data_IF_025557009196
#
_entry.id   IF_025557009196
#
_cell.length_a   1.000
_cell.length_b   1.000
_cell.length_c   1.000
_cell.angle_alpha   90.00
_cell.angle_beta   90.00
_cell.angle_gamma   90.00
#
_symmetry.space_group_name_H-M   'P 1'
#
loop_
_entity.id
_entity.type
_entity.pdbx_description
1 polymer ?
#
# COMPACT_ATOMS: atom_id res chain seq x y z
N UNK A 1 -80.62 11.68 4.43
CA UNK A 1 -79.22 11.92 3.85
C UNK A 1 -78.95 9.97 3.45
N UNK A 2 -79.59 9.53 1.93
CA UNK A 2 -79.41 8.50 1.65
C UNK A 2 -78.33 8.23 0.33
N UNK A 3 -77.42 7.82 0.51
CA UNK A 3 -76.70 7.06 -0.42
C UNK A 3 -76.80 4.77 -0.57
N UNK A 4 -77.49 5.09 -1.59
CA UNK A 4 -77.77 3.79 -2.46
C UNK A 4 -76.34 3.39 -2.82
N UNK A 5 -76.04 1.68 -2.54
CA UNK A 5 -75.51 1.02 -2.82
C UNK A 5 -76.07 0.39 -4.23
N UNK A 6 -74.91 0.03 -5.16
CA UNK A 6 -74.88 -1.54 -5.73
C UNK A 6 -73.65 -1.42 -7.11
N UNK A 7 -73.33 -2.17 -7.75
CA UNK A 7 -72.33 -3.45 -7.69
C UNK A 7 -71.49 -3.70 -8.43
N UNK A 8 -70.54 -4.68 -8.76
CA UNK A 8 -69.80 -5.35 -9.38
C UNK A 8 -68.72 -5.48 -9.35
N UNK A 9 -67.76 -6.46 -9.27
CA UNK A 9 -68.06 -7.70 -9.57
C UNK A 9 -66.62 -8.26 -8.87
N UNK A 10 -66.77 -9.52 -8.43
CA UNK A 10 -65.78 -10.54 -8.38
C UNK A 10 -65.56 -11.99 -9.27
N UNK A 11 -65.07 -12.72 -9.30
CA UNK A 11 -64.15 -12.90 -9.10
C UNK A 11 -63.46 -13.71 -9.50
N UNK A 12 -61.95 -14.42 -9.69
CA UNK A 12 -61.14 -15.57 -9.80
C UNK A 12 -60.28 -16.20 -8.93
N UNK A 13 -60.50 -17.52 -8.94
CA UNK A 13 -59.68 -18.40 -8.41
C UNK A 13 -58.26 -18.92 -8.97
N UNK A 14 -57.17 -18.56 -8.81
CA UNK A 14 -56.56 -19.94 -8.77
C UNK A 14 -55.69 -20.61 -7.48
N UNK A 15 -55.40 -22.26 -7.44
CA UNK A 15 -55.09 -22.21 -6.36
C UNK A 15 -53.01 -22.82 -6.60
N UNK A 16 -52.67 -22.85 -5.00
CA UNK A 16 -51.81 -23.84 -5.28
C UNK A 16 -51.07 -24.43 -5.90
N UNK A 17 -49.68 -24.95 -5.38
CA UNK A 17 -48.89 -25.60 -5.81
C UNK A 17 -47.60 -25.67 -4.80
N UNK A 18 -47.87 -26.74 -3.65
CA UNK A 18 -46.94 -27.58 -2.75
C UNK A 18 -45.69 -27.84 -3.20
N UNK A 19 -44.32 -27.48 -2.39
CA UNK A 19 -43.34 -28.59 -2.25
C UNK A 19 -42.31 -29.65 -3.36
N UNK A 20 -41.55 -29.04 -3.49
CA UNK A 20 -40.30 -29.74 -3.97
C UNK A 20 -38.80 -29.63 -2.89
N UNK A 21 -38.71 -30.40 -2.08
CA UNK A 21 -37.62 -30.60 -1.20
C UNK A 21 -36.73 -31.40 -2.00
N UNK A 22 -35.63 -31.05 -2.24
CA UNK A 22 -34.15 -32.11 -2.52
C UNK A 22 -32.86 -31.47 -2.54
N UNK A 23 -31.90 -32.39 -1.62
CA UNK A 23 -30.16 -32.22 -1.79
C UNK A 23 -29.46 -31.06 -1.32
N UNK A 24 -29.44 -31.32 0.17
CA UNK A 24 -27.83 -30.83 0.49
C UNK A 24 -26.70 -31.05 -0.61
N UNK A 25 -25.88 -30.05 -0.99
CA UNK A 25 -24.60 -30.49 -0.77
C UNK A 25 -23.48 -29.75 0.58
N UNK A 26 -22.98 -30.66 0.73
CA UNK A 26 -21.84 -30.24 1.87
C UNK A 26 -20.77 -30.06 0.66
N UNK A 27 -19.89 -28.87 1.38
CA UNK A 27 -19.20 -28.59 0.88
C UNK A 27 -18.31 -27.96 2.33
N UNK A 28 -17.57 -28.50 3.11
CA UNK A 28 -16.25 -28.43 3.95
C UNK A 28 -14.93 -27.14 3.37
N UNK A 29 -15.71 -26.34 4.73
CA UNK A 29 -14.33 -25.67 4.84
C UNK A 29 -13.20 -26.47 5.17
N UNK A 30 -12.09 -26.32 4.72
CA UNK A 30 -10.71 -26.62 4.84
C UNK A 30 -10.06 -25.38 6.32
N UNK A 31 -10.54 -26.12 7.48
CA UNK A 31 -9.61 -25.11 8.85
C UNK A 31 -7.77 -25.82 8.58
N UNK A 32 -7.15 -25.59 8.56
CA UNK A 32 -5.42 -25.50 9.08
C UNK A 32 -5.15 -23.71 8.48
N UNK A 33 -4.49 -23.09 9.58
CA UNK A 33 -3.17 -24.29 10.51
C UNK A 33 -2.51 -23.06 10.71
N UNK A 34 -2.42 -22.57 12.71
CA UNK A 34 -1.25 -22.22 12.60
C UNK A 34 0.08 -22.32 12.48
N UNK A 35 0.75 -21.35 11.93
CA UNK A 35 2.52 -21.72 11.32
C UNK A 35 3.17 -20.36 11.17
N UNK A 36 2.97 -19.79 12.18
CA UNK A 36 4.15 -18.52 12.41
C UNK A 36 5.44 -18.95 11.97
N UNK A 37 5.83 -18.60 10.57
CA UNK A 37 7.49 -18.81 10.48
C UNK A 37 7.61 -17.86 9.99
N UNK A 38 8.95 -17.03 10.49
CA UNK A 38 9.45 -15.91 10.32
C UNK A 38 10.15 -15.70 9.03
N UNK A 39 9.94 -14.54 8.23
CA UNK A 39 11.50 -14.38 6.91
C UNK A 39 12.12 -13.80 7.57
N UNK A 40 13.28 -13.59 8.26
CA UNK A 40 14.57 -12.82 8.56
C UNK A 40 15.44 -13.75 7.74
N UNK A 41 15.88 -13.42 6.59
CA UNK A 41 17.25 -13.73 6.47
C UNK A 41 17.46 -12.51 4.93
N UNK A 42 18.23 -11.58 5.05
CA UNK A 42 19.45 -11.10 5.07
C UNK A 42 20.23 -10.88 3.53
N UNK A 43 20.15 -9.49 3.22
CA UNK A 43 21.25 -8.83 2.57
C UNK A 43 22.69 -9.50 2.67
N UNK A 44 23.57 -9.79 1.86
CA UNK A 44 24.88 -10.50 1.57
C UNK A 44 25.39 -9.53 1.82
N UNK A 45 26.04 -8.52 2.54
CA UNK A 45 27.08 -7.89 2.34
C UNK A 45 28.40 -8.68 2.30
N UNK A 46 29.65 -8.95 1.61
CA UNK A 46 30.77 -9.06 2.73
C UNK A 46 31.55 -7.49 1.85
N UNK A 47 32.16 -6.64 3.10
CA UNK A 47 33.16 -6.77 3.43
C UNK A 47 34.30 -6.64 2.72
N UNK A 48 35.10 -5.82 2.76
CA UNK A 48 36.74 -5.90 2.28
C UNK A 48 37.66 -6.96 2.49
N UNK A 49 38.03 -6.80 0.74
CA UNK A 49 39.45 -7.13 1.35
C UNK A 49 40.70 -6.13 0.46
N UNK A 50 41.71 -5.79 1.08
CA UNK A 50 42.94 -5.18 0.85
C UNK A 50 43.57 -6.05 0.50
N UNK A 51 44.35 -5.89 -0.87
CA UNK A 51 45.31 -6.59 -1.41
C UNK A 51 46.47 -5.54 -2.07
N UNK A 52 47.43 -5.09 -1.40
CA UNK A 52 48.31 -4.09 -1.74
C UNK A 52 49.36 -4.97 -3.29
N UNK A 53 49.91 -3.73 -4.13
CA UNK A 53 51.28 -3.81 -4.22
C UNK A 53 51.43 -3.49 -5.76
N UNK A 54 52.19 -2.82 -6.36
CA UNK A 54 52.83 -2.70 -7.32
C UNK A 54 52.57 -2.81 -8.34
N UNK A 55 53.20 -2.26 -9.49
CA UNK A 55 54.84 -1.81 -9.69
C UNK A 55 54.41 -0.31 -10.99
N UNK A 56 55.09 0.51 -10.86
CA UNK A 56 55.85 1.24 -11.15
C UNK A 56 55.56 1.73 -12.26
N UNK A 57 55.93 3.75 -12.41
CA UNK A 57 56.14 4.70 -13.35
C UNK A 57 56.94 4.62 -14.49
N UNK A 58 56.19 4.87 -16.00
CA UNK A 58 56.40 5.24 -17.24
C UNK A 58 56.15 6.71 -17.13
N UNK A 59 57.33 7.53 -16.82
CA UNK A 59 57.51 8.91 -16.92
C UNK A 59 57.89 9.06 -18.58
N UNK A 60 57.26 9.44 -19.50
CA UNK A 60 57.52 10.12 -21.03
C UNK A 60 57.27 11.73 -21.22
N UNK A 61 58.23 12.50 -21.42
CA UNK A 61 57.94 13.71 -21.64
C UNK A 61 58.33 13.65 -23.21
N UNK A 62 57.85 14.81 -24.02
CA UNK A 62 58.22 15.19 -24.91
C UNK A 62 58.48 16.52 -25.19
N UNK A 63 59.63 16.74 -24.80
CA UNK A 63 60.48 18.12 -25.06
C UNK A 63 61.45 17.71 -26.10
N UNK A 64 61.05 18.26 -27.44
CA UNK A 64 62.31 17.75 -28.21
C UNK A 64 63.33 19.67 -28.06
N UNK A 65 64.37 19.38 -27.53
CA UNK A 65 65.22 20.17 -27.92
C UNK A 65 66.29 19.73 -28.62
N UNK A 66 67.19 19.91 -29.75
CA UNK A 66 68.05 19.45 -30.21
C UNK A 66 68.82 20.84 -30.65
N UNK A 67 70.04 20.92 -29.92
CA UNK A 67 71.24 21.70 -29.90
C UNK A 67 72.63 20.63 -30.85
N UNK A 68 73.00 22.07 -31.62
CA UNK A 68 73.66 22.31 -32.13
C UNK A 68 75.00 20.89 -32.61
N UNK A 69 75.49 20.69 -33.50
CA UNK A 69 77.02 20.65 -33.62
C UNK A 69 77.67 21.52 -34.39
N UNK A 70 78.67 22.10 -34.24
CA UNK A 70 79.70 22.77 -34.70
C UNK A 70 80.98 21.86 -34.96
N UNK A 71 81.83 21.93 -36.01
CA UNK A 71 83.16 21.39 -36.18
C UNK A 71 83.40 22.46 -37.12
N UNK A 72 84.80 23.53 -36.91
CA UNK A 72 85.74 23.88 -37.54
C UNK A 72 86.44 23.13 -38.08
N UNK A 73 86.95 22.73 -38.95
CA UNK A 73 88.83 23.35 -39.72
C UNK A 73 89.03 24.18 -40.87
N UNK A 74 89.52 24.80 -40.25
CA UNK A 74 90.52 25.70 -40.97
C UNK A 74 91.56 24.70 -41.21
N UNK A 75 92.11 24.55 -42.37
CA UNK A 75 93.68 24.03 -42.74
C UNK A 75 94.43 25.41 -43.94
N UNK A 76 95.18 26.06 -43.67
CA UNK A 76 95.84 27.05 -44.77
C UNK A 76 97.34 26.57 -45.11
N UNK A 77 97.25 27.06 -46.29
CA UNK A 77 98.77 27.86 -47.17
C UNK A 77 99.11 26.30 -47.48
N UNK A 78 99.37 26.25 -49.07
CA UNK A 78 100.98 27.43 -49.55
C UNK A 78 100.71 27.80 -51.09
N UNK A 79 101.22 29.28 -50.99
CA UNK A 79 101.68 29.65 -52.39
C UNK A 79 103.14 29.39 -53.38
N UNK A 80 102.54 30.28 -54.47
CA UNK A 80 103.68 29.90 -55.32
C UNK A 80 104.00 29.20 -56.26
N UNK A 81 104.16 29.70 -57.99
CA UNK A 81 104.41 30.95 -58.15
C UNK A 81 104.61 31.23 -59.77
N UNK A 82 104.11 32.12 -60.45
CA UNK A 82 104.19 32.81 -61.65
C UNK A 82 105.08 31.75 -62.58
N UNK A 83 104.69 32.18 -63.83
CA UNK A 83 105.39 32.29 -65.12
C UNK A 83 105.40 31.31 -66.11
N UNK A 84 104.87 31.15 -66.84
CA UNK A 84 105.15 31.40 -68.39
C UNK A 84 106.25 30.09 -69.29
N UNK A 85 105.10 29.98 -70.49
CA UNK A 85 105.55 29.32 -71.37
C UNK A 85 105.54 27.73 -71.79
N UNK A 86 104.44 27.81 -72.99
CA UNK A 86 104.34 26.66 -73.93
C UNK A 86 104.39 25.42 -73.88
N UNK A 87 103.26 25.01 -73.49
CA UNK A 87 102.80 23.17 -74.09
C UNK A 87 101.28 22.72 -73.10
N UNK A 88 100.62 23.53 -74.30
CA UNK A 88 98.85 22.91 -74.09
C UNK A 88 98.70 21.22 -73.94
N UNK A 89 98.03 20.88 -73.14
CA UNK A 89 96.92 19.94 -73.20
C UNK A 89 96.60 18.82 -72.44
N UNK A 90 97.48 18.88 -71.08
CA UNK A 90 97.56 18.09 -69.87
C UNK A 90 96.74 19.13 -68.95
N UNK A 91 96.67 20.19 -68.57
CA UNK A 91 96.89 20.66 -67.18
C UNK A 91 95.23 21.56 -66.87
N UNK A 92 94.69 21.62 -68.03
CA UNK A 92 93.41 22.14 -68.13
C UNK A 92 92.22 20.96 -68.37
N UNK A 93 92.86 19.68 -67.90
CA UNK A 93 91.78 18.21 -67.73
C UNK A 93 91.81 18.46 -66.55
N UNK A 94 92.97 18.54 -65.89
CA UNK A 94 92.98 18.52 -64.21
C UNK A 94 92.57 19.67 -63.62
N UNK A 95 92.25 20.64 -64.11
CA UNK A 95 91.62 22.01 -63.73
C UNK A 95 90.01 21.48 -63.49
N UNK A 96 89.69 21.92 -64.71
CA UNK A 96 87.84 20.63 -65.53
C UNK A 96 88.09 19.36 -64.58
N UNK A 97 88.72 18.58 -63.69
CA UNK A 97 88.50 17.60 -62.98
C UNK A 97 87.96 17.63 -61.65
N UNK A 98 89.10 18.91 -61.21
CA UNK A 98 88.73 19.47 -59.90
C UNK A 98 87.60 19.79 -59.39
N UNK A 99 87.53 21.17 -60.93
CA UNK A 99 86.57 21.87 -60.10
C UNK A 99 85.07 21.17 -60.68
N UNK A 100 84.61 19.94 -61.67
CA UNK A 100 84.01 18.94 -61.68
C UNK A 100 83.82 18.17 -60.52
N UNK A 101 84.57 17.68 -59.83
CA UNK A 101 84.61 17.10 -58.54
C UNK A 101 84.27 18.10 -57.42
N UNK A 102 84.42 19.08 -57.34
CA UNK A 102 83.69 20.48 -56.39
C UNK A 102 82.41 20.09 -56.65
N UNK A 103 81.90 20.39 -57.89
CA UNK A 103 80.58 20.87 -58.48
C UNK A 103 79.76 19.46 -58.21
N UNK A 104 80.53 18.16 -58.33
CA UNK A 104 79.81 17.25 -57.99
C UNK A 104 79.60 16.63 -56.49
N UNK A 105 80.72 16.94 -55.47
CA UNK A 105 80.43 17.14 -54.00
C UNK A 105 79.36 17.90 -53.84
N UNK A 106 79.48 19.19 -53.96
CA UNK A 106 77.85 19.96 -54.26
C UNK A 106 77.03 19.55 -54.68
N UNK A 107 76.57 18.47 -55.73
CA UNK A 107 75.52 18.35 -56.37
C UNK A 107 75.11 17.07 -55.23
N UNK A 108 76.13 15.83 -55.08
CA UNK A 108 75.65 15.13 -54.12
C UNK A 108 75.51 15.86 -52.81
N UNK A 109 76.01 16.67 -52.32
CA UNK A 109 74.75 17.32 -50.79
C UNK A 109 73.38 17.87 -50.98
N UNK A 110 73.45 18.61 -52.22
CA UNK A 110 72.34 19.39 -52.73
C UNK A 110 71.09 18.25 -53.05
N UNK A 111 71.58 16.75 -53.63
CA UNK A 111 70.69 15.65 -53.45
C UNK A 111 70.40 14.64 -52.23
N UNK A 112 71.49 15.07 -51.20
CA UNK A 112 71.30 14.42 -49.74
C UNK A 112 70.12 15.41 -49.10
N UNK A 113 70.13 16.53 -49.56
CA UNK A 113 69.33 17.48 -48.76
C UNK A 113 67.81 17.97 -49.69
N UNK A 114 67.94 17.62 -51.19
CA UNK A 114 66.54 17.15 -51.74
C UNK A 114 66.09 15.73 -51.12
N UNK A 115 66.39 14.68 -51.30
CA UNK A 115 66.13 13.68 -50.19
C UNK A 115 65.94 13.82 -48.49
N UNK A 116 66.33 14.66 -48.05
CA UNK A 116 66.24 14.94 -46.92
C UNK A 116 64.37 15.80 -46.67
N UNK A 117 64.39 16.55 -47.82
CA UNK A 117 63.32 17.50 -47.86
C UNK A 117 61.71 16.97 -48.00
N UNK A 118 62.24 15.97 -49.36
CA UNK A 118 61.20 14.42 -49.43
C UNK A 118 60.97 13.74 -48.53
N UNK A 119 61.89 13.30 -47.52
CA UNK A 119 61.88 12.15 -46.37
C UNK A 119 61.00 13.42 -45.62
N UNK A 120 61.38 14.16 -45.15
CA UNK A 120 60.63 15.58 -43.78
C UNK A 120 59.15 15.82 -44.41
N UNK A 121 58.81 15.92 -46.43
CA UNK A 121 57.65 16.31 -46.98
C UNK A 121 56.63 14.85 -46.41
N UNK A 122 57.11 13.25 -46.69
CA UNK A 122 56.71 12.57 -46.34
C UNK A 122 55.92 12.24 -45.31
N UNK A 123 57.46 12.86 -44.22
CA UNK A 123 56.92 12.48 -43.21
C UNK A 123 55.96 13.89 -42.22
N UNK A 124 55.84 14.90 -42.54
CA UNK A 124 55.00 16.26 -42.78
C UNK A 124 53.51 15.95 -43.00
N UNK A 125 53.20 14.50 -44.46
CA UNK A 125 52.16 14.02 -44.80
C UNK A 125 51.79 13.43 -44.09
N UNK A 126 52.56 12.26 -43.34
CA UNK A 126 52.48 11.18 -42.75
C UNK A 126 51.38 12.07 -41.15
N UNK A 127 52.15 13.07 -40.77
CA UNK A 127 52.05 13.16 -39.64
C UNK A 127 50.57 14.28 -39.38
N UNK A 128 50.01 14.83 -40.74
CA UNK A 128 48.69 15.80 -41.06
C UNK A 128 47.99 14.47 -41.13
N UNK A 129 48.09 13.38 -41.99
CA UNK A 129 47.23 12.34 -42.16
C UNK A 129 46.33 11.84 -40.89
N UNK A 130 47.41 11.84 -39.62
CA UNK A 130 47.46 11.05 -37.85
C UNK A 130 46.85 12.12 -37.53
N UNK A 131 46.70 13.66 -37.38
CA UNK A 131 46.26 14.61 -37.06
C UNK A 131 44.73 14.57 -37.84
N UNK A 132 44.64 14.73 -38.61
CA UNK A 132 43.13 14.47 -39.68
C UNK A 132 42.44 13.31 -38.95
N UNK A 133 43.11 12.09 -38.66
CA UNK A 133 42.45 10.78 -38.32
C UNK A 133 42.07 10.79 -36.61
N UNK A 134 43.17 11.24 -35.73
CA UNK A 134 42.60 11.32 -34.73
C UNK A 134 41.19 12.83 -34.38
N UNK A 135 41.74 14.04 -34.98
CA UNK A 135 40.22 14.98 -35.26
C UNK A 135 39.01 14.52 -35.84
N UNK A 136 38.88 13.85 -36.84
CA UNK A 136 37.65 12.78 -36.82
C UNK A 136 37.08 11.49 -35.62
N UNK A 137 38.45 10.98 -35.31
CA UNK A 137 37.65 10.01 -33.96
C UNK A 137 37.36 11.04 -32.96
N UNK A 138 37.96 12.04 -32.49
CA UNK A 138 37.93 13.38 -31.61
C UNK A 138 36.33 13.70 -31.74
N UNK A 139 35.38 14.01 -33.32
CA UNK A 139 34.12 14.42 -33.66
C UNK A 139 33.42 13.29 -33.66
N UNK A 140 33.92 11.74 -33.40
CA UNK A 140 32.92 11.18 -33.68
C UNK A 140 32.64 10.70 -31.95
N UNK A 141 33.57 10.44 -31.05
CA UNK A 141 33.48 11.05 -30.02
C UNK A 141 32.45 11.28 -29.10
N UNK A 142 32.78 12.84 -29.54
CA UNK A 142 31.89 13.72 -29.00
C UNK A 142 30.46 13.99 -29.22
N UNK A 143 30.36 13.30 -30.98
CA UNK A 143 28.90 13.02 -31.23
C UNK A 143 28.58 12.23 -30.64
N UNK A 144 28.65 10.63 -30.02
CA UNK A 144 28.65 9.61 -29.71
C UNK A 144 28.01 9.99 -27.77
N UNK A 145 28.51 11.25 -27.50
CA UNK A 145 28.17 11.92 -26.45
C UNK A 145 27.34 12.24 -26.14
N UNK A 146 27.10 13.43 -27.41
CA UNK A 146 25.94 14.03 -27.31
C UNK A 146 24.86 13.34 -27.76
N UNK A 147 24.61 12.18 -28.36
CA UNK A 147 23.60 11.27 -28.23
C UNK A 147 23.25 10.22 -26.96
N UNK A 148 24.24 9.92 -26.43
CA UNK A 148 23.61 9.51 -24.98
C UNK A 148 23.26 10.49 -24.05
N UNK A 149 24.00 11.74 -24.05
CA UNK A 149 22.94 13.10 -23.47
C UNK A 149 22.09 13.09 -23.70
N UNK A 150 21.79 13.23 -24.73
CA UNK A 150 19.82 13.16 -25.47
C UNK A 150 18.98 11.83 -24.92
N UNK A 151 19.96 10.61 -25.21
CA UNK A 151 18.86 9.68 -24.72
C UNK A 151 18.88 9.59 -23.05
N UNK A 152 19.92 9.74 -22.03
CA UNK A 152 19.59 9.93 -21.00
C UNK A 152 18.57 11.10 -20.63
N UNK A 153 18.65 12.48 -21.32
CA UNK A 153 17.61 13.29 -20.92
C UNK A 153 16.10 12.86 -21.20
N UNK A 154 16.55 11.91 -22.30
CA UNK A 154 14.80 11.52 -22.49
C UNK A 154 13.85 10.35 -21.83
N UNK A 155 14.92 9.77 -21.34
CA UNK A 155 14.76 8.61 -20.02
C UNK A 155 14.62 9.08 -18.68
N UNK A 156 15.40 10.52 -18.60
CA UNK A 156 14.81 11.22 -17.10
C UNK A 156 13.28 11.83 -17.27
N UNK A 157 13.24 12.52 -18.47
CA UNK A 157 11.52 12.86 -18.98
C UNK A 157 10.66 12.05 -18.24
N UNK A 158 11.18 11.31 -19.09
CA UNK A 158 10.13 9.30 -19.20
C UNK A 158 9.64 9.05 -17.60
N UNK A 159 10.93 9.03 -16.60
CA UNK A 159 11.08 8.51 -15.58
C UNK A 159 10.08 9.98 -14.95
N UNK A 160 10.14 10.81 -14.65
CA UNK A 160 9.64 12.08 -14.10
C UNK A 160 8.31 11.96 -14.26
N UNK A 161 7.40 11.86 -15.51
CA UNK A 161 6.23 11.32 -16.51
C UNK A 161 5.82 10.20 -15.79
N UNK A 162 6.85 9.08 -15.62
CA UNK A 162 5.76 7.83 -15.02
C UNK A 162 5.66 7.85 -13.69
N UNK A 163 6.55 8.77 -12.91
CA UNK A 163 6.62 8.82 -11.64
C UNK A 163 5.01 10.13 -11.48
N UNK A 164 5.27 10.87 -11.98
CA UNK A 164 3.87 11.67 -12.16
C UNK A 164 2.23 11.08 -12.23
N UNK A 165 2.29 10.21 -13.42
CA UNK A 165 0.77 9.39 -13.30
C UNK A 165 1.36 8.46 -12.33
N UNK A 166 1.72 7.58 -11.96
CA UNK A 166 2.09 6.91 -10.56
C UNK A 166 1.48 7.34 -9.24
N UNK A 167 1.90 8.77 -9.40
CA UNK A 167 1.46 9.43 -7.94
C UNK A 167 0.13 9.87 -8.04
N UNK A 168 -0.70 10.12 -9.34
CA UNK A 168 -1.73 10.72 -9.65
C UNK A 168 -2.72 8.90 -9.33
N UNK A 169 -2.35 8.04 -9.83
CA UNK A 169 -2.77 6.69 -9.92
C UNK A 169 -2.94 6.26 -8.25
N UNK A 170 -2.10 6.60 -7.50
CA UNK A 170 -2.42 6.37 -6.35
C UNK A 170 -3.24 7.72 -5.42
N UNK A 171 -3.17 8.71 -6.05
CA UNK A 171 -4.29 9.39 -5.26
C UNK A 171 -5.73 9.25 -5.72
N UNK A 172 -5.97 8.84 -6.58
CA UNK A 172 -7.36 8.60 -7.63
C UNK A 172 -7.33 6.54 -6.57
N UNK A 173 -6.69 6.03 -6.43
CA UNK A 173 -6.88 4.43 -5.68
C UNK A 173 -7.10 4.64 -4.15
N UNK A 174 -6.46 6.14 -3.73
CA UNK A 174 -6.74 6.09 -2.60
C UNK A 174 -7.96 6.83 -2.20
N UNK A 175 -8.60 7.68 -3.34
CA UNK A 175 -10.09 8.70 -3.21
C UNK A 175 -10.85 7.56 -3.45
N UNK A 176 -10.80 6.03 -4.35
CA UNK A 176 -11.88 5.35 -4.73
C UNK A 176 -11.97 4.64 -3.63
N UNK A 177 -11.02 4.06 -2.70
CA UNK A 177 -10.97 3.54 -1.41
C UNK A 177 -11.86 4.08 -0.33
N UNK A 178 -11.69 5.42 -0.08
CA UNK A 178 -11.89 6.23 1.04
C UNK A 178 -13.97 6.23 0.65
N UNK A 179 -13.98 6.23 -0.97
CA UNK A 179 -15.78 6.27 -1.54
C UNK A 179 -16.38 4.91 -1.24
N UNK A 180 -15.93 3.99 -1.28
CA UNK A 180 -16.17 2.16 -1.16
C UNK A 180 -16.03 2.48 0.39
N UNK A 181 -15.46 2.88 1.12
CA UNK A 181 -15.49 2.98 2.57
C UNK A 181 -16.59 3.96 3.12
N UNK A 182 -17.23 4.61 2.70
CA UNK A 182 -18.21 5.71 2.60
C UNK A 182 -19.38 5.09 1.90
N UNK A 183 -19.17 4.00 1.03
CA UNK A 183 -20.55 3.47 0.45
C UNK A 183 -20.80 1.86 1.14
N UNK A 184 -20.13 1.39 1.96
CA UNK A 184 -20.17 0.57 3.05
C UNK A 184 -20.66 0.85 3.89
N UNK A 185 -20.41 2.11 4.74
CA UNK A 185 -20.71 2.57 6.01
C UNK A 185 -22.51 2.75 5.45
N UNK A 186 -22.90 3.31 4.19
CA UNK A 186 -24.21 3.45 4.42
C UNK A 186 -24.70 2.64 3.86
N UNK A 187 -24.38 1.52 3.68
CA UNK A 187 -25.24 0.39 3.38
C UNK A 187 -25.31 -0.08 4.37
N UNK A 188 -24.13 -0.42 5.59
CA UNK A 188 -24.66 -0.86 6.88
C UNK A 188 -25.43 -0.48 7.55
N UNK A 189 -25.66 1.41 7.50
CA UNK A 189 -26.74 2.14 8.13
C UNK A 189 -27.73 1.81 7.55
N UNK A 190 -28.33 1.82 6.33
CA UNK A 190 -29.34 1.05 6.10
C UNK A 190 -29.92 0.11 5.83
N UNK A 191 -29.17 -0.97 5.99
CA UNK A 191 -29.47 -2.36 6.47
C UNK A 191 -29.98 -2.58 8.27
N UNK A 192 -29.33 -1.83 9.20
CA UNK A 192 -29.50 -1.24 10.55
C UNK A 192 -31.04 -0.63 10.27
N UNK A 193 -31.21 -0.11 9.29
CA UNK A 193 -32.57 0.67 9.34
C UNK A 193 -33.72 -0.05 8.83
N UNK A 194 -33.36 -0.94 7.69
CA UNK A 194 -34.15 -1.86 7.04
C UNK A 194 -34.60 -3.15 8.33
N UNK A 195 -33.62 -3.57 9.50
CA UNK A 195 -33.49 -4.47 10.27
C UNK A 195 -34.94 -4.18 11.41
N UNK A 196 -34.64 -2.42 12.06
CA UNK A 196 -35.27 -1.55 12.53
C UNK A 196 -36.43 -1.74 12.03
N UNK A 197 -37.07 -1.31 11.36
CA UNK A 197 -38.41 -1.23 10.54
C UNK A 197 -39.11 -2.77 10.46
N UNK A 198 -38.45 -4.05 10.43
CA UNK A 198 -38.70 -4.99 9.92
C UNK A 198 -39.30 -5.72 11.30
N UNK A 199 -38.20 -5.06 12.26
CA UNK A 199 -38.92 -5.25 13.78
C UNK A 199 -39.76 -4.53 13.76
N UNK A 200 -40.17 -3.53 13.94
CA UNK A 200 -41.29 -2.65 14.20
C UNK A 200 -42.39 -3.25 13.12
N UNK A 201 -42.68 -3.16 11.90
CA UNK A 201 -43.90 -4.08 11.30
C UNK A 201 -43.99 -5.60 12.22
N UNK A 202 -43.32 -6.16 12.37
CA UNK A 202 -43.23 -7.91 12.65
C UNK A 202 -43.81 -7.56 14.28
N UNK A 203 -43.61 -6.75 14.93
CA UNK A 203 -44.43 -5.93 16.44
C UNK A 203 -45.56 -5.71 16.24
N UNK A 204 -45.76 -4.87 14.96
CA UNK A 204 -47.39 -4.13 14.45
C UNK A 204 -48.35 -5.43 14.37
N UNK A 205 -48.02 -6.13 13.61
CA UNK A 205 -48.10 -7.00 13.24
C UNK A 205 -48.92 -8.73 14.29
N UNK A 206 -47.89 -9.21 15.19
CA UNK A 206 -48.37 -9.37 16.44
C UNK A 206 -49.29 -8.35 17.00
N UNK A 207 -49.28 -7.31 17.57
CA UNK A 207 -50.26 -6.88 17.89
C UNK A 207 -51.70 -6.61 17.43
N UNK A 208 -51.48 -6.47 15.94
CA UNK A 208 -52.56 -6.77 15.09
C UNK A 208 -53.16 -8.13 15.68
N UNK A 209 -52.64 -8.75 15.81
CA UNK A 209 -53.20 -10.61 15.90
C UNK A 209 -53.66 -10.60 17.63
N UNK A 210 -52.97 -10.02 18.00
CA UNK A 210 -53.61 -9.99 19.67
C UNK A 210 -54.77 -9.52 19.88
N UNK A 211 -54.99 -7.89 19.04
CA UNK A 211 -55.92 -6.82 18.94
C UNK A 211 -57.05 -8.06 18.35
N UNK A 212 -56.79 -8.66 17.08
CA UNK A 212 -57.85 -9.61 16.48
C UNK A 212 -58.77 -10.50 17.36
N UNK A 213 -57.50 -11.08 18.35
CA UNK A 213 -58.30 -12.93 19.31
C UNK A 213 -59.11 -11.50 19.97
N UNK A 214 -58.75 -10.58 20.52
CA UNK A 214 -59.39 -9.65 21.82
C UNK A 214 -60.71 -9.63 20.98
N UNK A 215 -61.14 -9.18 19.78
CA UNK A 215 -61.81 -8.74 19.11
C UNK A 215 -63.30 -10.27 19.01
N UNK A 216 -62.66 -11.20 18.53
CA UNK A 216 -63.11 -12.53 18.57
C UNK A 216 -63.53 -13.12 20.00
N UNK A 217 -63.08 -13.06 20.98
CA UNK A 217 -63.58 -12.70 21.99
C UNK A 217 -64.72 -12.43 22.53
N UNK A 218 -64.53 -11.08 22.68
CA UNK A 218 -65.75 -10.17 22.43
C UNK A 218 -66.63 -10.48 21.37
N UNK A 219 -66.69 -10.73 20.39
CA UNK A 219 -67.45 -11.21 19.71
C UNK A 219 -68.28 -12.47 20.26
N UNK A 220 -67.68 -13.05 20.60
CA UNK A 220 -68.27 -14.12 21.21
C UNK A 220 -69.02 -14.10 22.41
N UNK A 221 -68.75 -12.86 23.21
CA UNK A 221 -69.61 -12.78 24.51
C UNK A 221 -71.02 -11.97 24.35
N UNK A 222 -70.69 -11.07 23.03
CA UNK A 222 -71.91 -10.25 22.34
C UNK A 222 -72.57 -11.59 22.23
N UNK A 223 -72.23 -12.70 21.37
CA UNK A 223 -73.35 -13.44 21.26
C UNK A 223 -74.01 -14.22 22.10
N UNK A 224 -73.18 -14.80 22.93
CA UNK A 224 -73.56 -15.27 24.17
C UNK A 224 -74.49 -14.33 25.30
N UNK A 225 -74.38 -13.52 25.04
CA UNK A 225 -75.47 -12.54 25.89
C UNK A 225 -76.49 -12.21 24.75
N UNK A 226 -76.47 -12.21 23.53
CA UNK A 226 -77.75 -12.55 22.92
C UNK A 226 -78.90 -13.83 22.80
N UNK A 227 -78.02 -15.07 23.11
CA UNK A 227 -78.25 -16.20 22.96
C UNK A 227 -79.02 -16.16 24.48
N UNK A 228 -78.52 -15.53 25.64
CA UNK A 228 -79.11 -15.37 26.52
C UNK A 228 -80.35 -14.38 26.80
N UNK A 229 -80.41 -13.78 26.15
CA UNK A 229 -81.70 -12.44 26.13
C UNK A 229 -82.61 -13.21 25.37
N UNK A 230 -82.24 -14.23 24.76
CA UNK A 230 -83.33 -14.38 23.65
C UNK A 230 -83.55 -16.19 24.01
N UNK A 231 -83.23 -16.83 25.14
CA UNK A 231 -83.75 -17.78 26.23
C UNK A 231 -84.41 -16.99 26.79
N UNK A 232 -84.31 -16.35 27.37
CA UNK A 232 -84.93 -15.14 28.77
C UNK A 232 -86.50 -14.72 28.19
N UNK A 233 -86.41 -14.48 26.78
CA UNK A 233 -87.79 -13.80 26.46
C UNK A 233 -88.31 -14.73 25.71
N UNK A 234 -88.18 -16.28 25.21
CA UNK A 234 -88.76 -17.63 25.15
C UNK A 234 -89.04 -18.12 26.57
N UNK A 235 -88.27 -17.75 27.68
CA UNK A 235 -88.72 -18.46 28.68
C UNK A 235 -90.18 -17.61 28.89
N UNK A 236 -89.42 -16.33 29.45
CA UNK A 236 -91.00 -15.52 29.50
C UNK A 236 -92.33 -15.68 29.03
N UNK A 237 -92.30 -15.71 27.27
CA UNK A 237 -93.13 -16.24 26.69
C UNK A 237 -93.83 -17.80 26.75
N UNK A 238 -93.02 -18.38 27.33
CA UNK A 238 -93.72 -19.69 27.67
C UNK A 238 -94.58 -19.60 29.21
N UNK A 239 -93.51 -19.20 30.19
CA UNK A 239 -94.30 -19.12 31.81
C UNK A 239 -95.79 -18.13 31.23
N UNK A 240 -95.71 -17.55 30.74
CA UNK A 240 -96.94 -16.38 30.10
C UNK A 240 -97.92 -17.14 29.70
N UNK A 241 -97.97 -18.17 28.19
CA UNK A 241 -98.48 -18.89 27.85
C UNK A 241 -99.40 -20.04 28.78
N UNK A 242 -97.96 -20.43 29.74
CA UNK A 242 -98.42 -21.47 31.17
C UNK A 242 -99.48 -20.53 32.13
N UNK A 243 -99.64 -19.58 32.52
CA UNK A 243 -100.25 -18.63 33.18
C UNK A 243 -101.62 -18.69 32.47
N UNK A 244 -101.47 -17.95 31.35
CA UNK A 244 -103.14 -17.74 30.79
C UNK A 244 -103.63 -19.42 30.52
N UNK A 245 -103.02 -20.28 29.85
CA UNK A 245 -103.61 -21.71 29.83
C UNK A 245 -104.23 -22.46 31.29
N UNK A 246 -103.36 -22.02 32.51
CA UNK A 246 -104.01 -21.56 33.90
C UNK A 246 -104.66 -21.11 34.44
N UNK A 247 -104.88 -19.88 33.55
CA UNK A 247 -106.32 -18.75 33.88
C UNK A 247 -107.25 -19.58 33.29
N UNK A 248 -107.31 -20.05 31.90
CA UNK A 248 -108.29 -20.73 31.17
C UNK A 248 -108.67 -21.96 31.71
N UNK A 249 -108.06 -22.55 32.31
CA UNK A 249 -108.27 -24.09 32.78
C UNK A 249 -108.95 -23.72 33.95
N UNK A 250 -108.82 -23.03 34.98
CA UNK A 250 -109.12 -22.45 35.76
C UNK A 250 -110.64 -21.83 35.76
N UNK A 251 -110.78 -21.07 34.60
CA UNK A 251 -111.96 -20.61 34.16
C UNK A 251 -112.93 -21.90 33.77
N UNK A 252 -112.82 -23.01 34.09
CA UNK A 252 -113.33 -24.43 33.72
C UNK A 252 -113.58 -25.32 34.94
N UNK A 253 -114.27 -25.24 35.94
CA UNK A 253 -114.84 -26.55 37.12
C UNK A 253 -113.94 -26.63 37.79
N UNK A 254 -114.01 -26.33 38.92
CA UNK A 254 -113.59 -26.89 40.38
C UNK A 254 -114.43 -28.06 40.61
N UNK A 255 -114.23 -29.08 39.67
CA UNK A 255 -114.57 -30.20 40.21
C UNK A 255 -113.59 -31.12 41.47
N UNK A 256 -114.18 -30.70 42.50
CA UNK A 256 -113.22 -31.45 43.80
C UNK A 256 -113.72 -32.93 43.19
N UNK A 257 -112.71 -33.67 42.56
CA UNK A 257 -112.65 -35.04 42.85
C UNK A 257 -112.29 -35.92 43.91
N UNK A 258 -113.38 -36.49 45.02
CA UNK A 258 -112.62 -37.39 45.48
C UNK A 258 -112.21 -38.40 45.62
N UNK A 259 -110.71 -38.69 45.20
CA UNK A 259 -110.41 -39.93 45.08
C UNK A 259 -110.59 -40.92 46.11
N UNK A 260 -111.90 -41.42 45.78
CA UNK A 260 -111.93 -42.79 46.43
C UNK A 260 -110.73 -44.08 47.27
N UNK A 261 -110.55 -44.12 48.23
CA UNK A 261 -109.83 -44.89 48.72
C UNK A 261 -109.13 -46.49 47.71
N UNK A 262 -107.95 -45.12 47.01
CA UNK A 262 -106.86 -46.32 47.45
C UNK A 262 -106.31 -45.97 48.10
N UNK A 263 -105.41 -47.48 48.63
CA UNK A 263 -104.74 -47.81 49.55
C UNK A 263 -103.97 -46.95 50.02
N UNK A 264 -104.35 -45.57 51.15
CA UNK A 264 -103.58 -44.73 51.29
C UNK A 264 -102.30 -44.70 51.84
N UNK A 265 -102.45 -45.97 52.52
CA UNK A 265 -100.74 -46.62 53.82
C UNK A 265 -99.98 -47.03 52.30
N UNK A 266 -100.36 -47.38 51.31
CA UNK A 266 -99.20 -47.98 50.21
C UNK A 266 -98.89 -46.50 49.63
N UNK A 267 -99.82 -45.85 49.07
CA UNK A 267 -99.67 -44.63 48.68
C UNK A 267 -98.39 -43.73 49.76
N UNK A 268 -98.75 -43.44 50.82
CA UNK A 268 -97.90 -42.89 51.46
C UNK A 268 -96.56 -43.57 51.56
N UNK A 269 -96.43 -44.89 51.89
CA UNK A 269 -95.70 -45.70 51.89
C UNK A 269 -94.51 -45.95 50.38
N UNK A 270 -95.16 -45.65 49.17
CA UNK A 270 -94.33 -45.20 47.90
C UNK A 270 -93.73 -44.37 48.30
N UNK A 271 -94.55 -43.01 48.13
CA UNK A 271 -94.04 -41.58 48.36
C UNK A 271 -92.81 -41.37 49.54
N UNK A 272 -92.90 -41.70 50.58
CA UNK A 272 -91.84 -41.93 51.52
C UNK A 272 -90.53 -42.71 50.94
N UNK A 273 -90.65 -44.05 50.04
CA UNK A 273 -89.75 -44.39 49.37
C UNK A 273 -88.84 -43.84 48.46
N UNK A 274 -90.12 -43.07 47.82
CA UNK A 274 -89.36 -42.19 46.52
C UNK A 274 -88.59 -41.45 47.36
N UNK A 275 -88.94 -40.50 48.55
CA UNK A 275 -88.16 -39.56 49.32
C UNK A 275 -86.85 -39.82 49.57
N UNK A 276 -86.55 -40.76 50.02
CA UNK A 276 -85.87 -42.20 50.55
C UNK A 276 -84.90 -41.61 49.91
N UNK A 277 -85.37 -42.41 48.59
CA UNK A 277 -84.52 -42.66 47.66
C UNK A 277 -84.05 -40.94 46.78
N UNK A 278 -85.02 -40.43 46.60
CA UNK A 278 -84.35 -39.01 45.82
C UNK A 278 -83.35 -38.39 47.11
N UNK A 279 -83.17 -38.06 48.04
CA UNK A 279 -82.31 -37.97 49.22
C UNK A 279 -81.16 -38.70 48.97
N UNK A 280 -81.26 -40.29 49.44
CA UNK A 280 -80.18 -40.79 48.53
C UNK A 280 -79.49 -40.40 47.56
N UNK A 281 -80.05 -40.17 46.63
CA UNK A 281 -79.28 -39.75 45.18
C UNK A 281 -78.92 -38.46 45.52
N UNK A 282 -79.93 -37.55 45.60
CA UNK A 282 -79.56 -36.25 45.97
C UNK A 282 -78.11 -36.26 47.06
N UNK A 283 -77.82 -36.98 47.73
CA UNK A 283 -76.41 -36.87 48.30
C UNK A 283 -75.45 -37.51 47.97
N UNK A 284 -75.04 -38.77 47.31
CA UNK A 284 -74.84 -38.96 46.11
C UNK A 284 -74.40 -38.30 45.50
N UNK A 285 -75.18 -37.65 44.30
CA UNK A 285 -74.66 -36.83 43.33
C UNK A 285 -74.35 -35.17 43.71
N UNK A 286 -74.43 -34.53 45.09
CA UNK A 286 -73.55 -33.90 45.33
C UNK A 286 -72.43 -33.79 46.01
N UNK A 287 -71.72 -35.56 46.54
CA UNK A 287 -70.42 -35.60 46.89
C UNK A 287 -70.02 -35.92 46.04
N UNK A 288 -70.41 -36.71 44.69
CA UNK A 288 -69.74 -36.45 43.05
C UNK A 288 -69.25 -35.38 42.37
N UNK A 289 -70.55 -34.36 42.98
CA UNK A 289 -70.32 -33.15 42.11
C UNK A 289 -68.97 -32.29 43.15
N UNK A 290 -69.02 -32.37 44.33
CA UNK A 290 -68.23 -31.84 45.40
C UNK A 290 -66.98 -32.63 45.04
N UNK A 291 -66.51 -34.12 44.63
CA UNK A 291 -65.27 -34.90 43.97
C UNK A 291 -64.64 -34.19 42.96
N UNK A 292 -65.31 -34.07 42.11
CA UNK A 292 -65.20 -33.54 40.90
C UNK A 292 -64.70 -32.29 40.71
N UNK A 293 -65.56 -31.64 41.27
CA UNK A 293 -65.36 -29.89 41.87
C UNK A 293 -63.47 -29.67 41.98
N UNK A 294 -63.40 -30.17 43.58
CA UNK A 294 -61.90 -31.02 44.36
C UNK A 294 -61.37 -31.60 43.27
N UNK A 295 -61.59 -32.32 42.74
CA UNK A 295 -60.52 -32.73 40.87
C UNK A 295 -60.18 -31.67 40.42
N UNK A 296 -60.85 -30.68 39.99
CA UNK A 296 -60.53 -30.07 39.20
C UNK A 296 -60.00 -29.03 39.73
N UNK A 297 -59.73 -28.69 41.02
CA UNK A 297 -59.28 -27.68 41.46
C UNK A 297 -57.91 -28.09 42.04
N UNK A 298 -57.58 -29.45 42.26
CA UNK A 298 -56.75 -29.52 42.14
C UNK A 298 -55.97 -29.72 41.09
N UNK A 299 -56.60 -29.97 40.44
CA UNK A 299 -55.54 -30.36 39.03
C UNK A 299 -54.93 -28.83 38.28
N UNK A 300 -56.15 -28.04 38.64
CA UNK A 300 -55.23 -26.71 38.27
C UNK A 300 -54.99 -25.67 39.29
N UNK A 301 -54.67 -26.48 40.43
CA UNK A 301 -53.31 -26.10 41.10
C UNK A 301 -52.38 -26.50 40.81
N UNK A 302 -52.00 -27.99 40.31
CA UNK A 302 -51.20 -28.95 39.71
C UNK A 302 -50.18 -27.84 38.95
N UNK A 303 -51.39 -27.50 37.92
CA UNK A 303 -50.78 -27.09 36.70
C UNK A 303 -50.19 -25.67 36.61
N UNK A 304 -50.86 -24.95 37.90
CA UNK A 304 -50.05 -23.53 38.21
C UNK A 304 -49.16 -23.48 38.68
N UNK A 305 -48.66 -24.87 39.28
CA UNK A 305 -47.41 -24.82 40.49
C UNK A 305 -46.38 -25.78 38.84
N UNK A 306 -46.91 -26.48 38.09
CA UNK A 306 -45.99 -26.87 36.93
C UNK A 306 -45.50 -25.66 35.85
N UNK A 307 -46.44 -24.48 35.57
CA UNK A 307 -46.36 -23.34 35.06
C UNK A 307 -44.93 -22.35 35.24
N UNK A 308 -44.99 -22.26 37.11
CA UNK A 308 -44.20 -21.75 37.74
C UNK A 308 -43.07 -22.39 38.18
N UNK A 309 -42.94 -23.47 38.42
CA UNK A 309 -41.82 -24.38 37.71
C UNK A 309 -41.14 -23.84 36.74
N UNK A 310 -42.00 -24.33 35.34
CA UNK A 310 -40.96 -24.13 34.25
C UNK A 310 -40.86 -22.38 33.94
N UNK A 311 -41.65 -21.94 34.29
CA UNK A 311 -40.79 -19.79 34.31
C UNK A 311 -39.69 -20.01 34.96
N UNK A 312 -39.50 -20.58 36.32
CA UNK A 312 -38.64 -20.63 37.02
C UNK A 312 -37.58 -21.02 36.48
N UNK A 313 -37.44 -22.19 35.47
CA UNK A 313 -36.55 -22.82 34.88
C UNK A 313 -35.58 -21.88 33.70
N UNK A 314 -36.70 -21.62 32.85
CA UNK A 314 -36.58 -20.23 31.36
C UNK A 314 -35.49 -19.28 32.45
N UNK A 315 -36.32 -18.84 33.77
CA UNK A 315 -35.37 -17.75 33.90
C UNK A 315 -34.18 -17.69 34.35
N UNK A 316 -33.79 -19.23 34.95
CA UNK A 316 -32.29 -19.68 35.45
C UNK A 316 -31.42 -20.00 33.99
N UNK A 317 -32.21 -20.42 32.90
CA UNK A 317 -32.00 -20.66 31.85
C UNK A 317 -31.24 -19.13 31.16
N UNK A 318 -32.14 -18.33 31.31
CA UNK A 318 -31.88 -16.87 30.66
C UNK A 318 -30.49 -15.98 31.54
N UNK A 319 -30.44 -16.50 32.72
CA UNK A 319 -29.38 -15.95 33.67
C UNK A 319 -27.97 -16.80 33.46
N UNK A 320 -28.93 -17.60 33.44
CA UNK A 320 -27.02 -18.89 33.26
C UNK A 320 -26.40 -18.20 31.18
N UNK A 321 -26.96 -18.19 30.45
CA UNK A 321 -26.84 -17.80 29.07
C UNK A 321 -26.57 -15.79 29.08
N UNK A 322 -27.27 -14.93 29.80
CA UNK A 322 -26.59 -13.88 29.96
C UNK A 322 -24.81 -13.68 30.91
N UNK A 323 -24.84 -14.76 31.59
CA UNK A 323 -23.46 -14.31 32.46
C UNK A 323 -22.25 -15.41 31.43
N UNK A 324 -23.25 -15.97 30.66
CA UNK A 324 -21.94 -17.12 29.69
C UNK A 324 -21.49 -15.42 28.80
N UNK A 325 -22.54 -14.96 28.00
CA UNK A 325 -22.23 -13.96 27.30
C UNK A 325 -21.74 -13.00 27.73
N UNK A 326 -21.93 -12.58 29.09
CA UNK A 326 -20.88 -11.52 29.87
C UNK A 326 -19.49 -11.84 29.68
N UNK A 327 -19.30 -13.15 30.19
CA UNK A 327 -18.23 -13.55 30.24
C UNK A 327 -17.07 -13.63 28.49
N UNK A 328 -18.03 -14.14 27.61
CA UNK A 328 -17.48 -13.95 25.88
C UNK A 328 -17.21 -12.93 26.08
N UNK A 329 -18.32 -11.66 25.92
CA UNK A 329 -17.43 -10.39 26.18
C UNK A 329 -16.46 -9.76 26.35
N UNK A 330 -16.52 -10.28 27.74
CA UNK A 330 -14.83 -9.78 28.29
C UNK A 330 -13.90 -10.34 27.93
N UNK A 331 -14.22 -11.62 27.61
CA UNK A 331 -13.02 -12.13 27.09
C UNK A 331 -11.83 -11.50 25.82
N UNK A 332 -13.27 -11.34 24.90
CA UNK A 332 -13.15 -10.50 23.48
C UNK A 332 -12.68 -9.03 23.83
N UNK A 333 -13.15 -7.96 24.83
CA UNK A 333 -12.74 -6.97 25.25
C UNK A 333 -11.17 -7.02 25.99
N UNK A 334 -10.69 -8.00 26.68
CA UNK A 334 -9.73 -8.67 26.81
C UNK A 334 -8.41 -8.82 25.80
N UNK A 335 -8.97 -9.67 24.73
CA UNK A 335 -7.98 -9.52 23.55
C UNK A 335 -7.78 -8.39 23.07
N UNK A 336 -8.80 -7.70 22.74
CA UNK A 336 -8.90 -6.70 22.29
C UNK A 336 -7.83 -5.54 22.49
N UNK A 337 -7.95 -5.25 23.79
CA UNK A 337 -6.75 -4.25 24.63
C UNK A 337 -5.42 -5.11 24.17
N UNK A 338 -5.45 -6.03 24.65
CA UNK A 338 -3.89 -6.67 24.14
C UNK A 338 -3.26 -6.45 23.25
N UNK A 339 -4.50 -6.54 22.04
CA UNK A 339 -3.77 -6.84 20.45
C UNK A 339 -3.65 -4.75 20.46
N UNK A 340 -4.67 -4.20 20.45
CA UNK A 340 -4.21 -2.58 20.87
C UNK A 340 -2.75 -2.42 21.80
N UNK A 341 -2.09 -2.58 23.07
CA UNK A 341 -1.03 -2.72 23.81
C UNK A 341 -0.15 -2.91 22.80
N UNK A 342 0.07 -4.37 22.03
CA UNK A 342 1.16 -4.90 21.25
C UNK A 342 1.19 -4.39 19.63
N UNK A 343 0.03 -3.45 19.64
CA UNK A 343 -0.02 -2.83 17.89
C UNK A 343 1.05 -1.16 18.61
N UNK A 344 0.41 -0.44 19.52
CA UNK A 344 1.04 0.49 20.54
C UNK A 344 2.58 0.33 20.72
N UNK A 345 2.69 -0.79 21.65
CA UNK A 345 4.38 -1.17 21.56
C UNK A 345 5.37 -1.53 19.94
N UNK A 346 4.41 -1.61 19.03
CA UNK A 346 5.11 -1.77 17.80
C UNK A 346 5.35 -0.51 17.28
N UNK A 347 4.67 0.03 17.03
CA UNK A 347 4.84 1.89 16.90
C UNK A 347 5.45 2.59 17.36
N UNK A 348 5.59 2.40 18.76
CA UNK A 348 6.80 2.83 19.55
C UNK A 348 8.40 2.21 19.25
N UNK A 349 8.48 1.30 19.16
CA UNK A 349 9.50 0.91 18.59
C UNK A 349 10.11 0.72 17.39
N UNK A 350 9.01 1.56 16.20
CA UNK A 350 9.39 1.91 14.70
C UNK A 350 9.53 3.25 14.83
N UNK A 351 9.07 3.56 16.04
CA UNK A 351 9.19 5.24 15.86
C UNK A 351 10.73 5.47 16.64
N UNK A 352 10.66 4.71 17.39
CA UNK A 352 12.02 4.62 18.06
C UNK A 352 13.43 4.57 17.25
N UNK A 353 13.08 3.40 16.45
CA UNK A 353 13.97 2.91 15.10
C UNK A 353 14.51 3.87 14.02
N UNK A 354 13.20 4.72 13.68
CA UNK A 354 13.00 5.67 12.60
C UNK A 354 14.02 7.48 13.24
N UNK A 355 13.62 7.57 14.39
CA UNK A 355 14.71 8.45 15.22
C UNK A 355 16.05 8.02 15.24
N UNK A 356 16.26 6.16 15.27
CA UNK A 356 17.71 6.14 15.41
C UNK A 356 18.51 6.46 13.89
N UNK A 357 17.72 5.97 12.82
CA UNK A 357 18.30 6.59 11.37
C UNK A 357 18.19 7.43 11.15
N UNK A 358 17.18 8.54 11.55
CA UNK A 358 17.39 9.92 11.02
C UNK A 358 18.70 10.28 11.83
N UNK A 359 18.72 10.20 12.97
CA UNK A 359 20.26 10.30 13.77
C UNK A 359 21.37 9.86 12.89
N UNK A 360 21.66 8.92 12.25
CA UNK A 360 22.47 8.28 12.05
C UNK A 360 22.86 9.05 10.49
N UNK A 361 21.69 8.90 9.42
CA UNK A 361 21.92 9.99 8.64
C UNK A 361 22.01 11.96 9.10
N UNK A 362 22.02 11.91 9.89
CA UNK A 362 22.31 13.67 10.18
C UNK A 362 23.87 13.32 10.51
N UNK A 363 23.91 12.39 10.83
CA UNK A 363 25.49 12.28 11.52
C UNK A 363 26.36 11.86 9.91
N UNK A 364 26.17 11.02 9.48
CA UNK A 364 26.90 11.10 7.96
C UNK A 364 26.93 12.21 7.22
N UNK A 365 25.60 13.04 7.38
CA UNK A 365 25.49 14.29 6.55
C UNK A 365 26.78 15.22 6.99
N UNK A 366 26.48 15.33 8.56
CA UNK A 366 27.82 16.22 9.07
C UNK A 366 29.33 15.64 8.66
N UNK A 367 29.33 14.44 8.71
CA UNK A 367 30.68 13.73 7.88
C UNK A 367 31.03 14.73 6.94
N UNK A 368 30.10 13.72 6.03
CA UNK A 368 29.85 14.50 4.40
C UNK A 368 30.45 16.11 4.05
N UNK A 369 29.58 16.34 4.96
CA UNK A 369 30.14 18.53 5.16
C UNK A 369 31.39 18.49 5.23
N UNK A 370 31.85 17.57 6.28
CA UNK A 370 32.97 18.24 6.94
C UNK A 370 34.26 17.66 6.16
N UNK A 371 34.42 16.42 5.84
CA UNK A 371 35.37 16.51 4.32
C UNK A 371 34.78 16.96 3.36
N UNK A 372 33.58 17.62 2.72
CA UNK A 372 33.77 18.38 1.71
C UNK A 372 34.41 19.70 2.33
N UNK A 373 34.35 20.34 3.47
CA UNK A 373 35.04 21.35 3.89
C UNK A 373 36.55 21.32 3.63
N UNK A 374 36.65 20.19 4.18
CA UNK A 374 38.82 19.84 4.72
C UNK A 374 38.92 19.55 3.22
N UNK A 375 38.33 18.74 2.14
CA UNK A 375 38.67 18.93 0.87
C UNK A 375 39.16 20.72 0.11
N UNK A 376 38.08 21.22 0.28
CA UNK A 376 38.12 22.79 -0.33
C UNK A 376 39.36 23.70 0.63
N UNK A 377 39.78 23.20 1.54
CA UNK A 377 40.51 23.63 2.48
C UNK A 377 42.09 23.21 1.75
N UNK A 378 42.05 21.89 1.77
CA UNK A 378 43.10 21.09 0.81
C UNK A 378 43.88 21.82 -0.38
N UNK A 379 42.40 22.63 -1.33
CA UNK A 379 42.82 23.05 -2.48
C UNK A 379 42.74 23.95 -2.94
N UNK A 380 42.49 25.11 -1.93
CA UNK A 380 43.16 26.45 -1.25
C UNK A 380 44.88 26.41 -1.11
N UNK A 381 44.80 25.38 0.23
CA UNK A 381 46.24 25.82 0.56
C UNK A 381 47.31 24.90 -0.94
N UNK A 382 46.90 24.03 -1.68
CA UNK A 382 47.54 23.24 -2.92
C UNK A 382 47.49 24.32 -3.77
N UNK A 383 46.92 25.35 -3.91
CA UNK A 383 46.64 26.47 -4.55
C UNK A 383 47.89 28.07 -4.14
N UNK A 384 47.57 28.13 -2.97
CA UNK A 384 48.63 28.87 -2.11
C UNK A 384 50.24 28.16 -2.31
N UNK A 385 50.51 27.20 -2.32
CA UNK A 385 51.63 26.63 -2.48
C UNK A 385 52.51 26.50 -3.65
N UNK A 386 50.84 26.50 -5.15
CA UNK A 386 51.79 26.91 -5.87
C UNK A 386 52.15 28.34 -6.41
N UNK A 387 50.85 28.88 -6.06
CA UNK A 387 51.13 30.62 -6.48
C UNK A 387 52.67 30.82 -5.32
N UNK A 388 53.42 30.02 -4.49
CA UNK A 388 54.68 30.70 -3.75
C UNK A 388 55.61 29.69 -4.98
N UNK A 389 55.53 28.61 -5.63
CA UNK A 389 56.14 27.97 -6.22
C UNK A 389 56.66 28.58 -7.32
N UNK A 390 56.07 29.33 -8.34
CA UNK A 390 55.33 30.10 -9.19
C UNK A 390 56.33 31.74 -8.89
N UNK A 391 56.12 32.01 -7.57
CA UNK A 391 56.60 32.98 -7.36
C UNK A 391 58.39 33.27 -7.07
N UNK A 392 58.77 31.53 -6.96
CA UNK A 392 60.48 31.38 -6.57
C UNK A 392 60.85 31.17 -7.86
N UNK A 393 59.83 29.91 -9.20
CA UNK A 393 60.55 30.44 -10.49
C UNK A 393 61.12 31.35 -11.18
N UNK A 394 59.74 32.58 -10.66
CA UNK A 394 60.56 33.93 -11.52
C UNK A 394 61.64 34.48 -10.59
N UNK A 395 61.68 34.30 -9.56
CA UNK A 395 63.02 34.67 -8.48
C UNK A 395 64.43 34.00 -9.42
N UNK A 396 63.91 32.57 -9.31
CA UNK A 396 65.73 32.07 -10.18
C UNK A 396 65.64 32.00 -11.44
N UNK A 397 64.70 32.75 -12.13
CA UNK A 397 64.96 32.61 -13.72
C UNK A 397 65.52 34.41 -13.25
N UNK A 398 64.97 35.57 -12.67
CA UNK A 398 65.72 36.50 -12.63
C UNK A 398 66.95 36.75 -11.64
N UNK A 399 67.45 35.70 -11.16
CA UNK A 399 69.02 35.11 -10.73
C UNK A 399 69.65 34.71 -11.93
N UNK A 400 69.59 33.61 -12.55
CA UNK A 400 70.00 33.17 -13.60
C UNK A 400 70.21 34.04 -14.69
N UNK A 401 69.47 34.46 -14.75
CA UNK A 401 69.74 35.89 -16.19
C UNK A 401 70.28 36.90 -15.67
N UNK A 402 70.92 37.35 -14.14
CA UNK A 402 71.71 38.66 -13.69
C UNK A 402 72.56 37.30 -13.36
N UNK A 403 72.97 36.51 -13.05
CA UNK A 403 74.47 35.65 -12.91
C UNK A 403 74.85 35.89 -14.57
N UNK A 404 73.93 35.03 -15.49
CA UNK A 404 74.51 34.91 -16.80
C UNK A 404 74.63 36.75 -17.38
N UNK A 405 74.14 37.60 -16.85
CA UNK A 405 74.40 38.78 -17.66
C UNK A 405 75.98 39.45 -16.81
N UNK A 406 76.26 39.07 -15.59
CA UNK A 406 77.17 39.51 -14.84
C UNK A 406 78.37 38.82 -15.39
N UNK A 407 78.46 37.16 -15.80
CA UNK A 407 79.29 36.71 -16.07
C UNK A 407 79.69 37.07 -18.09
N UNK A 408 79.25 37.43 -18.83
CA UNK A 408 78.76 37.85 -19.97
C UNK A 408 79.89 39.13 -19.95
N UNK A 409 79.40 40.24 -18.86
CA UNK A 409 80.08 41.61 -18.61
C UNK A 409 81.30 41.55 -17.87
N UNK A 410 81.42 40.25 -17.28
CA UNK A 410 82.80 40.04 -16.68
C UNK A 410 83.92 39.30 -17.84
N UNK A 411 83.07 38.71 -18.79
CA UNK A 411 84.12 37.99 -19.85
C UNK A 411 84.61 39.01 -20.92
N UNK A 412 83.08 39.78 -21.36
CA UNK A 412 83.84 41.15 -22.62
C UNK A 412 84.97 42.34 -21.45
N UNK A 413 85.19 42.21 -20.57
CA UNK A 413 85.97 43.17 -19.52
C UNK A 413 87.38 42.55 -19.94
N UNK A 414 87.32 41.09 -19.72
CA UNK A 414 88.31 39.89 -19.48
C UNK A 414 89.01 40.18 -21.10
N UNK A 415 87.98 40.25 -21.97
CA UNK A 415 88.36 40.04 -23.46
C UNK A 415 88.53 41.45 -24.12
N UNK A 416 88.35 42.33 -23.51
CA UNK A 416 88.71 44.07 -23.91
C UNK A 416 89.91 44.61 -23.16
N UNK A 417 90.12 44.01 -21.43
CA UNK A 417 91.40 43.63 -21.47
C UNK A 417 92.78 42.79 -21.75
N UNK A 418 92.75 41.55 -22.93
CA UNK A 418 93.54 41.00 -23.26
C UNK A 418 93.82 41.80 -24.47
N UNK A 419 92.64 42.15 -25.71
CA UNK A 419 93.16 43.12 -26.98
C UNK A 419 93.22 44.20 -26.98
N UNK A 420 93.36 44.86 -25.55
CA UNK A 420 94.57 46.14 -25.14
C UNK A 420 95.99 45.62 -24.60
N UNK A 421 96.03 44.92 -24.11
CA UNK A 421 97.69 44.02 -24.31
C UNK A 421 97.99 43.59 -24.91
N UNK A 422 97.09 42.81 -25.66
CA UNK A 422 97.51 42.45 -27.44
C UNK A 422 98.59 43.68 -28.04
N UNK A 423 97.17 44.88 -28.10
CA UNK A 423 97.62 46.02 -29.10
C UNK A 423 98.83 46.62 -28.37
N UNK A 424 99.15 46.41 -27.34
CA UNK A 424 100.48 47.44 -26.65
C UNK A 424 101.74 46.39 -26.32
N UNK A 425 101.84 45.10 -27.33
CA UNK A 425 102.94 44.19 -27.35
C UNK A 425 103.36 43.78 -28.74
N UNK A 426 102.33 44.59 -29.92
CA UNK A 426 102.50 44.96 -31.11
C UNK A 426 103.17 46.07 -30.87
#
# INVERSE_FOLDING_TARGET
>A
MSYTLEPLSNPSYRRVAESRTTFSRASVSPSSGFRSQSWSRSSPSPASSAYKRNVGPARTSYGSTVLSSTESLELSQSSLFNGGGAGGTGELKLARSNEKEQLQGLNDRFAGYIEKVHSLEQQNKELEAELAALRQKQVGRSQLGVALEQELRELRVALEQVNHEKAALQLDSEHLEEDIQRLKERFEDEARLHEDADAITRALRKDMEEASLVKVELDKKVQSLLDEVAFLRSNHEEEVADLLAQIQASHVSVERKDYLKTDLSAALKEIRSQLECHSDQNMVQAEEWFKCRYAKLTEAAEQNKEAIRSAKEEISEYRRQLQAKSIELESVRGTKESLERQLNDIEERHNQDLSTYQDTIQQLENELRGTKWEMARHLREYQDLLNVKMALDIEIAAYSKTSSMFCFLKFFSLSLSLSHFVAYKM
#
